data_IF_645435052809
#
_entry.id   IF_645435052809
#
_cell.length_a   1.000
_cell.length_b   1.000
_cell.length_c   1.000
_cell.angle_alpha   90.00
_cell.angle_beta   90.00
_cell.angle_gamma   90.00
#
_symmetry.space_group_name_H-M   'P 1'
#
loop_
_entity.id
_entity.type
_entity.pdbx_description
1 polymer ?
#
# COMPACT_ATOMS: atom_id res chain seq x y z
N UNK A 1 -27.88 13.90 26.04
CA UNK A 1 -27.18 14.69 25.13
C UNK A 1 -25.86 14.13 24.64
N UNK A 2 -25.29 13.52 24.09
CA UNK A 2 -23.84 12.72 23.67
C UNK A 2 -23.29 13.66 22.71
N UNK A 3 -22.36 14.19 22.87
CA UNK A 3 -21.96 15.64 22.67
C UNK A 3 -20.31 14.62 21.71
N UNK A 4 -20.82 13.87 20.41
CA UNK A 4 -19.78 13.64 19.04
C UNK A 4 -18.87 14.17 18.96
N UNK A 5 -18.34 14.78 19.41
CA UNK A 5 -16.88 15.82 19.34
C UNK A 5 -15.80 14.51 18.69
N UNK A 6 -16.06 14.21 17.58
CA UNK A 6 -15.46 13.15 17.06
C UNK A 6 -14.43 13.76 15.85
N UNK A 7 -13.52 15.13 16.27
CA UNK A 7 -13.05 15.31 14.61
C UNK A 7 -11.52 15.51 15.26
N UNK A 8 -10.25 14.52 15.86
CA UNK A 8 -9.40 14.68 16.34
C UNK A 8 -8.47 13.70 16.29
N UNK A 9 -8.82 12.64 15.32
CA UNK A 9 -7.97 11.38 15.38
C UNK A 9 -7.38 11.82 13.93
N UNK A 10 -6.04 12.18 14.62
CA UNK A 10 -5.16 13.15 13.57
C UNK A 10 -4.03 11.86 12.93
N UNK A 11 -4.96 11.72 11.43
CA UNK A 11 -4.17 11.39 10.79
C UNK A 11 -3.53 11.78 10.18
N UNK A 12 -2.29 11.68 10.79
CA UNK A 12 -0.64 12.45 9.92
C UNK A 12 -0.54 11.46 8.68
N UNK A 13 -0.95 12.31 7.39
CA UNK A 13 -0.61 11.55 6.01
C UNK A 13 0.49 10.72 6.02
N UNK A 14 0.46 9.63 5.79
CA UNK A 14 2.09 8.59 5.67
C UNK A 14 2.78 8.90 4.35
N UNK A 15 3.85 9.34 4.41
CA UNK A 15 4.31 9.92 3.04
C UNK A 15 4.65 8.61 2.21
N UNK A 16 4.04 8.85 1.30
CA UNK A 16 4.36 8.19 -0.16
C UNK A 16 5.36 8.41 -1.02
N UNK A 17 6.68 7.56 -0.82
CA UNK A 17 7.14 8.29 -1.93
C UNK A 17 7.10 7.69 -3.53
N UNK A 18 7.75 8.69 -4.37
CA UNK A 18 6.70 8.66 -5.70
C UNK A 18 7.97 8.23 -6.64
N UNK A 19 8.22 7.46 -7.47
CA UNK A 19 9.38 6.79 -8.41
C UNK A 19 8.89 5.81 -9.41
N UNK A 20 9.81 5.84 -10.06
CA UNK A 20 9.04 4.59 -11.64
C UNK A 20 10.04 3.23 -11.20
N UNK A 21 9.05 2.36 -10.56
CA UNK A 21 9.57 0.78 -9.76
C UNK A 21 8.80 0.03 -11.23
N UNK A 22 9.23 -1.47 -11.98
CA UNK A 22 8.90 -1.85 -12.56
C UNK A 22 8.59 -3.09 -11.86
N UNK A 23 7.35 -3.39 -11.36
CA UNK A 23 6.46 -5.11 -10.95
C UNK A 23 7.26 -6.31 -11.46
N UNK A 24 7.86 -6.99 -10.45
CA UNK A 24 8.59 -7.98 -10.90
C UNK A 24 7.75 -9.29 -11.00
N UNK A 25 6.87 -9.59 -11.10
CA UNK A 25 5.40 -10.60 -12.15
C UNK A 25 5.22 -9.88 -13.05
N UNK A 26 4.43 -8.74 -13.06
CA UNK A 26 4.43 -8.64 -14.60
C UNK A 26 4.71 -7.42 -15.65
N UNK A 27 6.02 -6.60 -15.31
CA UNK A 27 6.42 -5.30 -15.43
C UNK A 27 5.45 -4.25 -15.76
N UNK A 28 4.63 -4.04 -14.69
CA UNK A 28 3.67 -2.72 -14.77
C UNK A 28 4.75 -1.76 -13.70
N UNK A 29 4.48 -0.16 -14.24
CA UNK A 29 5.12 0.87 -13.76
C UNK A 29 4.27 1.31 -12.72
N UNK A 30 4.90 1.12 -11.31
CA UNK A 30 4.55 1.75 -10.18
C UNK A 30 5.85 3.08 -9.73
N UNK A 31 4.97 4.00 -9.22
CA UNK A 31 4.73 5.63 -9.67
C UNK A 31 4.39 6.05 -7.79
N UNK A 32 3.83 5.47 -6.89
CA UNK A 32 3.53 5.38 -6.22
C UNK A 32 3.91 4.22 -4.82
N UNK A 33 4.48 4.50 -3.64
CA UNK A 33 5.09 2.96 -2.81
C UNK A 33 4.96 4.15 -1.69
N UNK A 34 3.88 2.92 -0.31
CA UNK A 34 3.98 3.63 1.16
C UNK A 34 5.19 3.30 1.85
N UNK A 35 5.97 2.65 1.21
CA UNK A 35 7.28 2.22 1.25
C UNK A 35 8.51 2.41 0.37
N UNK A 36 10.08 2.71 1.01
CA UNK A 36 11.27 2.54 0.24
C UNK A 36 11.35 1.26 0.00
N UNK A 37 11.54 1.42 -1.81
CA UNK A 37 11.85 0.58 -2.53
C UNK A 37 13.07 -0.21 -2.04
N UNK A 38 13.71 -1.32 -1.65
CA UNK A 38 14.59 -1.87 -1.41
C UNK A 38 14.67 -3.03 -2.69
N UNK A 39 16.31 -3.12 -3.29
CA UNK A 39 16.57 -3.91 -4.79
C UNK A 39 16.78 -5.18 -3.87
N UNK A 40 17.00 -5.15 -2.63
CA UNK A 40 16.96 -6.93 -2.62
C UNK A 40 15.49 -7.44 -2.44
N UNK A 41 14.52 -7.09 -2.32
CA UNK A 41 12.80 -7.11 -2.56
C UNK A 41 12.02 -7.01 -4.25
N UNK A 42 11.51 -8.21 -4.37
CA UNK A 42 10.74 -7.98 -5.30
C UNK A 42 9.82 -7.33 -5.49
N UNK A 43 8.86 -6.13 -5.93
CA UNK A 43 7.80 -5.20 -6.14
C UNK A 43 7.01 -5.71 -6.88
N UNK A 44 5.62 -5.67 -5.95
CA UNK A 44 4.62 -6.19 -6.73
C UNK A 44 3.23 -4.63 -6.93
N UNK A 45 2.89 -4.60 -7.95
CA UNK A 45 1.94 -3.63 -8.23
C UNK A 45 0.67 -4.26 -7.21
N UNK A 46 -0.12 -3.09 -7.04
CA UNK A 46 -1.38 -3.51 -6.07
C UNK A 46 -1.85 -4.15 -6.84
N UNK A 47 -2.12 -5.08 -7.73
CA UNK A 47 -3.29 -6.06 -8.85
C UNK A 47 -2.71 -7.26 -8.43
N UNK A 48 -1.10 -7.42 -8.35
CA UNK A 48 -0.42 -8.77 -8.35
C UNK A 48 -0.53 -8.73 -6.72
N UNK A 49 -0.23 -7.89 -6.35
CA UNK A 49 -0.21 -8.31 -4.45
C UNK A 49 -1.51 -8.68 -4.17
N UNK A 50 -2.65 -7.92 -5.06
CA UNK A 50 -4.12 -8.43 -4.41
C UNK A 50 -4.53 -9.74 -4.92
N UNK A 51 -3.85 -10.44 -6.16
CA UNK A 51 -3.97 -11.96 -6.65
C UNK A 51 -3.13 -12.82 -5.71
N UNK A 52 -2.26 -12.31 -5.54
CA UNK A 52 -1.19 -13.22 -4.16
C UNK A 52 -1.25 -13.51 -2.84
N UNK A 53 -2.39 -12.44 -2.16
CA UNK A 53 -3.08 -12.29 -0.96
C UNK A 53 -3.77 -13.48 -1.08
N UNK A 54 -3.31 -14.30 0.10
CA UNK A 54 -4.00 -15.19 0.77
C UNK A 54 -5.48 -15.41 1.46
N UNK A 55 -6.49 -16.33 0.81
CA UNK A 55 -7.57 -15.77 1.08
C UNK A 55 -8.20 -16.13 2.64
N UNK A 56 -8.11 -14.68 3.10
CA UNK A 56 -8.87 -14.61 4.48
C UNK A 56 -9.73 -15.35 4.59
N UNK A 57 -9.23 -16.66 5.55
CA UNK A 57 -10.56 -17.43 5.88
C UNK A 57 -10.88 -17.45 6.71
N UNK A 58 -12.16 -16.46 6.75
CA UNK A 58 -13.44 -15.69 7.19
C UNK A 58 -13.53 -17.34 8.31
N UNK A 59 -13.18 -17.20 9.47
CA UNK A 59 -13.88 -18.12 10.33
C UNK A 59 -15.07 -17.77 10.71
#
# INVERSE_FOLDING_TARGET
MFNRNDDQRGFTPRPKVQGNWKCSECGAEITELPFEPAQDRPIYCQECWRKNRPPRYSR
#
